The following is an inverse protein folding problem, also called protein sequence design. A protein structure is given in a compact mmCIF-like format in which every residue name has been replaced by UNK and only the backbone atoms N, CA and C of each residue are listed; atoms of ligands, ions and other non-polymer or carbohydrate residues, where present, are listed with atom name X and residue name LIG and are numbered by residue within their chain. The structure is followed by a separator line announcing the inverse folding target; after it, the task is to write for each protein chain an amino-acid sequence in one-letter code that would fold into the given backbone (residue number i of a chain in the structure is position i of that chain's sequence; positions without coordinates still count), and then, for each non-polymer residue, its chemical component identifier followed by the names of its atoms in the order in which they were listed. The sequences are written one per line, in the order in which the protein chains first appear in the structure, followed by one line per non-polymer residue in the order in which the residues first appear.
data_IF_533762633095
#
_entry.id   IF_533762633095
#
_cell.length_a   1.000
_cell.length_b   1.000
_cell.length_c   1.000
_cell.angle_alpha   90.00
_cell.angle_beta   90.00
_cell.angle_gamma   90.00
#
_symmetry.space_group_name_H-M   'P 1'
#
loop_
_entity.id
_entity.type
_entity.pdbx_description
1 polymer ?
#
# COMPACT_ATOMS: atom_id res chain seq x y z
N UNK A 1 5.35 -14.27 -10.40
CA UNK A 1 5.61 -13.97 -8.51
C UNK A 1 3.86 -13.25 -8.39
N UNK A 2 3.24 -13.69 -7.60
CA UNK A 2 1.82 -13.08 -7.12
C UNK A 2 1.86 -12.37 -6.29
N UNK A 3 1.47 -11.37 -6.19
CA UNK A 3 1.81 -10.48 -4.92
C UNK A 3 0.41 -10.18 -4.65
N UNK A 4 -0.06 -10.26 -3.38
CA UNK A 4 -1.28 -9.83 -2.10
C UNK A 4 -1.07 -8.15 -2.08
N UNK A 5 -1.46 -7.14 -2.12
CA UNK A 5 -1.40 -5.67 -1.31
C UNK A 5 -2.19 -5.88 -0.33
N UNK A 6 -1.97 -5.76 0.25
CA UNK A 6 -3.47 -5.14 1.58
C UNK A 6 -2.95 -3.47 2.42
N UNK A 7 -4.14 -3.34 1.70
CA UNK A 7 -4.44 -1.70 1.97
C UNK A 7 -5.69 -1.49 2.89
N UNK A 8 -5.48 -1.89 4.51
CA UNK A 8 -6.59 -1.26 5.28
C UNK A 8 -6.87 0.15 5.06
N UNK A 9 -7.83 0.37 5.54
CA UNK A 9 -8.96 1.79 5.10
C UNK A 9 -9.53 2.40 6.29
N UNK A 10 -9.80 3.29 6.67
CA UNK A 10 -10.18 3.51 7.94
C UNK A 10 -10.98 5.19 7.69
N UNK A 11 -12.12 5.40 7.62
CA UNK A 11 -13.08 6.83 7.62
C UNK A 11 -11.93 7.54 6.76
N UNK A 12 -11.55 7.09 5.41
CA UNK A 12 -11.02 7.85 4.61
C UNK A 12 -12.00 8.65 3.58
N UNK A 13 -12.00 9.41 2.61
CA UNK A 13 -12.43 10.57 1.45
C UNK A 13 -12.43 9.44 0.97
N UNK A 14 -13.24 8.78 -0.13
CA UNK A 14 -13.15 8.31 -1.19
C UNK A 14 -12.20 8.18 -2.33
N UNK A 15 -11.64 9.79 -2.33
CA UNK A 15 -10.44 10.64 -3.14
C UNK A 15 -9.42 9.74 -2.97
N UNK A 16 -8.70 9.43 -1.47
CA UNK A 16 -8.05 8.87 -1.64
C UNK A 16 -7.54 7.53 -2.14
N UNK A 17 -9.00 6.39 -1.84
CA UNK A 17 -9.09 5.32 -2.50
C UNK A 17 -9.19 5.02 -4.02
N UNK A 18 -9.38 6.47 -4.67
CA UNK A 18 -8.98 6.31 -6.24
C UNK A 18 -7.86 6.59 -6.41
N UNK A 19 -7.21 7.59 -5.49
CA UNK A 19 -5.10 7.66 -6.04
C UNK A 19 -4.73 6.63 -5.41
N UNK A 20 -4.99 5.61 -4.71
CA UNK A 20 -4.57 4.67 -4.08
C UNK A 20 -4.54 3.13 -5.33
N UNK A 21 -5.88 3.11 -5.77
CA UNK A 21 -6.40 2.11 -7.12
C UNK A 21 -5.73 3.11 -8.26
N UNK A 22 -5.37 4.23 -8.47
CA UNK A 22 -5.00 4.54 -9.95
C UNK A 22 -3.21 3.66 -9.95
N UNK A 23 -2.93 4.50 -8.34
CA UNK A 23 -1.01 3.64 -8.26
C UNK A 23 -0.92 2.47 -8.58
N UNK A 24 -2.01 1.64 -8.08
CA UNK A 24 -1.91 -0.23 -8.32
C UNK A 24 -2.40 -0.21 -9.39
N UNK A 25 -3.04 -0.02 -10.53
CA UNK A 25 -3.27 -0.11 -11.79
C UNK A 25 -2.40 0.29 -12.58
N UNK A 26 -1.37 1.48 -12.16
CA UNK A 26 -0.21 1.82 -12.83
C UNK A 26 1.06 1.18 -12.92
N UNK A 27 0.65 0.21 -12.03
CA UNK A 27 2.04 -0.86 -11.42
C UNK A 27 2.31 -1.46 -13.40
N UNK A 28 3.41 -2.01 -13.33
CA UNK A 28 4.22 -2.55 -14.53
C UNK A 28 4.18 -3.94 -14.65
N UNK A 29 4.24 -4.32 -12.72
CA UNK A 29 4.08 -5.89 -12.62
C UNK A 29 2.54 -6.50 -12.37
N UNK A 30 2.03 -6.59 -13.48
CA UNK A 30 0.71 -7.33 -13.80
C UNK A 30 -0.13 -8.44 -12.65
N UNK A 31 1.06 -9.34 -12.10
CA UNK A 31 0.63 -10.48 -11.11
C UNK A 31 0.58 -10.36 -9.98
N UNK A 32 -0.87 -9.22 -9.68
CA UNK A 32 -1.14 -8.83 -8.33
C UNK A 32 -2.22 -8.52 -8.50
N UNK A 33 -2.59 -8.54 -6.54
CA UNK A 33 -4.21 -8.51 -6.11
C UNK A 33 -4.16 -7.54 -5.35
N UNK A 34 -4.93 -6.12 -5.47
CA UNK A 34 -4.87 -5.37 -4.23
C UNK A 34 -6.49 -5.65 -3.73
N UNK A 35 -6.20 -6.40 -2.23
CA UNK A 35 -7.48 -6.36 -0.71
C UNK A 35 -7.44 -4.85 -0.36
N UNK A 36 -8.16 -4.11 -0.31
CA UNK A 36 -8.84 -2.98 0.22
C UNK A 36 -10.18 -3.22 1.50
N UNK A 37 -9.47 -3.46 2.70
CA UNK A 37 -10.75 -3.29 3.80
C UNK A 37 -10.75 -2.09 4.56
N UNK A 38 -12.16 -1.94 4.40
CA UNK A 38 -13.44 -1.05 5.33
C UNK A 38 -13.73 -1.44 6.70
N UNK A 39 -13.38 -1.48 7.76
CA UNK A 39 -13.61 -1.73 8.77
C UNK A 39 -14.92 -0.60 9.17
N UNK A 40 -15.16 0.26 8.71
CA UNK A 40 -15.97 1.20 8.88
C UNK A 40 -17.59 1.50 8.29
N UNK A 41 -17.71 0.31 7.27
CA UNK A 41 -19.08 0.28 6.43
C UNK A 41 -19.13 1.24 5.59
N UNK A 42 -18.43 2.31 5.15
CA UNK A 42 -19.02 3.63 4.41
C UNK A 42 -18.84 3.45 2.66
N UNK A 43 -18.67 2.34 2.55
CA UNK A 43 -18.04 2.38 1.15
C UNK A 43 -18.81 0.97 0.36
N UNK A 44 -19.19 1.01 -0.90
CA UNK A 44 -20.08 -0.09 -1.32
C UNK A 44 -19.03 -1.01 -1.65
N UNK A 45 -19.51 -2.39 -1.42
CA UNK A 45 -18.46 -3.37 -1.74
C UNK A 45 -18.29 -3.83 -3.08
N UNK A 46 -17.20 -3.88 -3.65
CA UNK A 46 -16.27 -3.97 -4.99
C UNK A 46 -15.67 -5.02 -5.15
N UNK A 47 -15.73 -6.31 -6.60
CA UNK A 47 -15.05 -7.39 -6.65
C UNK A 47 -14.32 -7.25 -8.19
N UNK A 48 -13.68 -7.35 -8.31
CA UNK A 48 -13.08 -7.56 -9.74
C UNK A 48 -11.51 -8.07 -9.84
N UNK A 49 -11.26 -8.68 -11.07
CA UNK A 49 -10.55 -9.57 -11.04
C UNK A 49 -9.07 -9.46 -10.58
N UNK A 50 -8.27 -8.03 -10.58
CA UNK A 50 -7.05 -8.10 -9.72
C UNK A 50 -7.39 -6.90 -8.37
N UNK A 51 -8.05 -6.61 -8.04
CA UNK A 51 -8.90 -5.85 -6.62
C UNK A 51 -10.30 -6.34 -6.24
N UNK A 52 -10.43 -5.94 -4.96
CA UNK A 52 -11.42 -6.19 -4.31
C UNK A 52 -11.56 -5.13 -2.80
N UNK A 53 -12.63 -4.35 -3.05
CA UNK A 53 -12.92 -3.87 -1.83
C UNK A 53 -14.03 -4.19 -0.94
N UNK A 54 -13.48 -4.97 0.12
CA UNK A 54 -14.26 -5.20 1.56
C UNK A 54 -14.83 -4.27 2.93
N UNK A 55 -16.24 -4.19 2.67
CA UNK A 55 -16.96 -3.51 3.45
C UNK A 55 -17.51 -4.10 4.18
N UNK A 56 -17.39 -3.81 5.89
CA UNK A 56 -18.39 -4.33 7.04
C UNK A 56 -18.26 -3.34 8.11
N UNK A 57 -19.76 -2.94 8.74
CA UNK A 57 -19.62 -1.99 9.81
C UNK A 57 -19.29 -2.65 10.78
N UNK A 58 -18.48 -3.38 10.78
CA UNK A 58 -18.02 -4.42 12.34
C UNK A 58 -16.48 -3.82 12.21
N UNK A 59 -15.65 -2.72 13.06
CA UNK A 59 -14.53 -2.42 13.68
C UNK A 59 -13.82 -3.57 14.19
N UNK A 60 -12.46 -3.76 13.96
CA UNK A 60 -11.89 -4.52 13.87
C UNK A 60 -11.51 -4.23 15.46
N UNK A 61 -11.00 -5.01 16.52
CA UNK A 61 -10.07 -4.20 17.65
C UNK A 61 -9.02 -3.83 17.60
N UNK A 62 -8.37 -4.20 16.35
CA UNK A 62 -7.22 -3.23 16.77
C UNK A 62 -6.42 -3.56 14.75
N UNK A 63 -5.48 -2.74 14.09
CA UNK A 63 -5.32 -2.78 12.89
C UNK A 63 -4.51 -3.73 13.04
N UNK A 64 -3.89 -4.92 13.81
CA UNK A 64 -3.25 -6.41 13.87
C UNK A 64 -4.26 -7.15 13.33
N UNK A 65 -5.42 -7.23 13.96
CA UNK A 65 -6.88 -8.19 13.87
C UNK A 65 -7.07 -7.78 12.69
N UNK A 66 -6.84 -6.30 11.79
CA UNK A 66 -7.56 -6.03 10.51
C UNK A 66 -6.79 -6.50 9.91
N UNK A 67 -5.78 -6.65 9.38
CA UNK A 67 -3.98 -7.25 8.53
C UNK A 67 -5.01 -8.60 9.32
N UNK A 68 -4.93 -9.43 9.99
CA UNK A 68 -4.68 -10.87 9.83
C UNK A 68 -6.34 -11.04 9.24
N UNK A 69 -7.23 -10.52 9.63
CA UNK A 69 -8.80 -10.04 8.60
C UNK A 69 -8.66 -10.49 7.25
N UNK A 70 -7.85 -9.50 6.77
CA UNK A 70 -7.65 -9.25 5.42
C UNK A 70 -6.72 -10.41 4.74
N UNK A 71 -5.65 -11.11 5.38
CA UNK A 71 -5.29 -12.78 5.36
C UNK A 71 -6.57 -13.36 4.94
N UNK A 72 -7.19 -13.57 5.80
CA UNK A 72 -8.35 -14.76 6.17
C UNK A 72 -9.02 -14.31 4.46
N UNK A 73 -9.82 -13.37 4.19
CA UNK A 73 -10.63 -12.96 3.27
C UNK A 73 -9.73 -13.14 2.08
N UNK A 74 -7.91 -12.69 2.12
CA UNK A 74 -7.38 -13.26 0.58
C UNK A 74 -7.88 -14.65 0.01
N UNK A 75 -7.74 -15.46 1.00
CA UNK A 75 -8.09 -16.84 0.75
C UNK A 75 -8.95 -17.06 -0.34
N UNK A 76 -9.91 -16.33 -0.34
CA UNK A 76 -11.60 -16.78 -1.70
C UNK A 76 -10.39 -16.34 -3.11
N UNK A 77 -9.59 -15.27 -3.08
CA UNK A 77 -8.90 -14.48 -4.19
C UNK A 77 -7.52 -15.43 -4.90
N UNK A 78 -7.30 -16.45 -4.24
CA UNK A 78 -6.20 -17.68 -4.81
C UNK A 78 -4.55 -17.23 -3.82
N UNK A 79 -3.90 -18.40 -4.29
CA UNK A 79 -2.30 -18.18 -3.84
C UNK A 79 -1.47 -16.97 -4.05
N UNK A 80 -0.79 -16.81 -3.23
CA UNK A 80 0.14 -15.44 -3.21
C UNK A 80 1.28 -16.05 -3.04
N UNK A 81 2.22 -15.63 -3.83
CA UNK A 81 3.96 -16.03 -3.33
C UNK A 81 4.42 -14.83 -2.65
N UNK A 82 4.17 -13.55 -2.56
CA UNK A 82 4.77 -12.46 -1.46
C UNK A 82 3.04 -11.51 -1.37
N UNK A 83 3.20 -11.27 0.52
CA UNK A 83 2.27 -10.06 0.10
C UNK A 83 3.27 -8.54 0.44
N UNK A 84 2.62 -7.54 -0.20
CA UNK A 84 2.75 -6.31 -0.27
C UNK A 84 2.00 -5.24 0.54
N UNK A 85 2.57 -4.39 1.52
CA UNK A 85 2.23 -3.33 2.41
C UNK A 85 1.39 -2.42 1.37
N UNK A 86 0.32 -2.00 1.43
CA UNK A 86 -0.47 -0.95 1.16
C UNK A 86 -0.99 0.23 1.73
N UNK A 87 -0.73 0.91 2.11
CA UNK A 87 -1.31 1.97 2.74
C UNK A 87 -2.35 2.85 1.85
N UNK A 88 -3.59 3.33 2.22
CA UNK A 88 -4.25 4.40 1.53
C UNK A 88 -3.90 5.83 1.22
N UNK A 89 -3.12 6.17 1.71
CA UNK A 89 -2.78 7.61 1.74
C UNK A 89 -1.59 8.07 1.30
N UNK A 90 -0.99 6.55 0.69
CA UNK A 90 0.89 6.89 0.37
C UNK A 90 0.69 6.67 -1.03
N UNK A 91 2.02 7.51 -1.71
CA UNK A 91 2.15 6.95 -3.28
C UNK A 91 3.14 5.64 -3.77
N UNK A 92 2.33 4.85 -4.74
CA UNK A 92 3.67 3.83 -5.17
C UNK A 92 3.52 4.09 -6.97
N UNK A 93 4.47 4.24 -7.41
CA UNK A 93 5.08 4.58 -8.32
C UNK A 93 5.17 3.10 -9.53
N UNK A 94 4.97 3.27 -10.47
CA UNK A 94 4.46 2.57 -11.20
C UNK A 94 5.82 0.87 -11.25
N UNK A 95 6.96 1.24 -11.10
CA UNK A 95 8.04 0.44 -10.83
C UNK A 95 8.17 -0.48 -9.08
N UNK A 96 6.91 -0.06 -8.75
CA UNK A 96 7.31 -0.65 -7.28
C UNK A 96 7.04 -1.95 -6.83
N UNK A 97 6.46 -2.57 -7.32
CA UNK A 97 6.01 -3.64 -7.04
C UNK A 97 7.03 -5.10 -8.33
N UNK A 98 7.17 -4.19 -9.63
CA UNK A 98 8.72 -4.89 -10.31
C UNK A 98 9.94 -5.21 -9.45
N UNK A 99 10.51 -3.63 -9.09
CA UNK A 99 11.22 -3.50 -8.13
C UNK A 99 11.90 -4.40 -6.77
N UNK A 100 10.29 -4.61 -6.17
CA UNK A 100 10.19 -5.84 -4.96
C UNK A 100 10.43 -7.11 -5.48
N UNK A 101 9.65 -7.32 -7.06
CA UNK A 101 9.95 -8.60 -7.27
C UNK A 101 10.82 -9.19 -8.09
N UNK A 102 11.95 -8.21 -8.48
CA UNK A 102 13.12 -8.56 -8.61
C UNK A 102 14.35 -8.79 -7.25
N UNK A 103 13.83 -8.26 -6.16
CA UNK A 103 14.50 -8.58 -5.09
C UNK A 103 13.98 -9.80 -4.48
N UNK A 104 12.76 -10.34 -4.63
CA UNK A 104 12.27 -11.41 -3.76
C UNK A 104 12.24 -12.57 -4.92
N UNK A 105 12.94 -12.62 -5.97
CA UNK A 105 13.44 -14.03 -6.36
C UNK A 105 14.48 -14.19 -5.78
N UNK A 106 15.91 -13.60 -4.65
CA UNK A 106 16.88 -14.49 -4.12
C UNK A 106 16.25 -14.14 -2.44
N UNK A 107 15.57 -12.86 -2.48
CA UNK A 107 15.59 -12.58 -1.24
C UNK A 107 14.36 -13.01 -0.61
N UNK A 108 14.10 -13.30 1.05
CA UNK A 108 12.73 -13.67 1.99
C UNK A 108 12.04 -12.21 1.91
N UNK A 109 12.68 -10.44 2.19
CA UNK A 109 12.46 -9.36 2.81
C UNK A 109 13.00 -8.87 1.56
N UNK A 110 11.99 -7.69 0.82
CA UNK A 110 12.32 -6.60 0.04
C UNK A 110 12.03 -4.80 1.03
N UNK A 111 13.23 -4.49 1.32
CA UNK A 111 12.88 -3.60 1.98
C UNK A 111 13.96 -2.50 1.48
N UNK A 112 13.27 -1.35 0.97
CA UNK A 112 14.24 -0.07 0.32
C UNK A 112 15.28 0.70 1.63
N UNK A 113 15.94 0.85 1.21
CA UNK A 113 17.13 1.62 1.63
C UNK A 113 17.01 3.04 1.74
N UNK A 114 15.96 3.87 0.91
CA UNK A 114 15.57 4.67 0.82
C UNK A 114 14.44 5.10 0.32
N UNK A 115 13.66 6.20 0.48
CA UNK A 115 12.15 6.61 0.44
C UNK A 115 12.44 7.82 -0.53
N UNK A 116 10.98 8.30 -1.10
CA UNK A 116 10.72 9.76 -1.39
C UNK A 116 9.51 10.00 -0.32
N UNK A 117 9.64 11.28 0.40
CA UNK A 117 8.57 11.66 1.21
C UNK A 117 8.44 13.45 0.39
N UNK A 118 7.11 13.87 1.06
CA UNK A 118 6.54 15.05 1.11
C UNK A 118 6.78 16.10 2.39
N UNK A 119 8.01 16.12 2.97
CA UNK A 119 8.03 16.63 4.18
C UNK A 119 7.76 17.99 3.62
N UNK A 120 7.02 18.75 4.43
CA UNK A 120 6.99 20.32 4.39
C UNK A 120 6.75 20.64 3.14
N UNK A 121 5.57 19.46 2.15
CA UNK A 121 5.21 19.87 0.84
C UNK A 121 6.41 19.82 -0.17
N UNK A 122 7.68 19.66 -0.13
CA UNK A 122 8.19 19.20 -0.58
C UNK A 122 9.12 17.88 -0.91
N UNK A 123 9.65 17.55 -1.95
CA UNK A 123 10.19 15.81 -2.18
C UNK A 123 11.75 15.75 -1.37
N UNK A 124 11.57 14.71 -0.92
CA UNK A 124 12.67 14.48 -0.25
C UNK A 124 13.15 13.35 -0.54
N UNK A 125 14.52 12.80 -0.27
CA UNK A 125 15.07 10.97 -0.14
C UNK A 125 15.29 11.17 1.39
N UNK A 126 14.62 10.12 1.66
CA UNK A 126 15.28 9.87 3.11
C UNK A 126 15.57 8.52 3.06
N UNK A 127 16.46 8.15 4.47
CA UNK A 127 16.76 7.02 4.43
C UNK A 127 15.78 6.22 4.95
N UNK A 128 15.85 5.17 4.59
CA UNK A 128 14.38 4.22 5.66
C UNK A 128 15.05 3.92 6.83
N UNK A 129 16.20 3.65 7.18
CA UNK A 129 16.06 2.98 8.62
C UNK A 129 15.26 2.43 9.46
N UNK A 130 14.75 1.19 9.22
CA UNK A 130 13.50 0.81 9.64
C UNK A 130 12.28 1.31 9.72
N UNK A 131 11.69 2.39 9.16
CA UNK A 131 10.95 3.25 9.29
C UNK A 131 9.81 2.86 7.89
N UNK A 132 9.26 3.36 7.34
CA UNK A 132 8.48 3.37 6.51
C UNK A 132 7.73 1.66 6.25
N UNK A 133 6.78 0.98 6.85
CA UNK A 133 6.40 0.02 6.99
C UNK A 133 5.87 0.08 5.38
N UNK A 134 5.17 0.50 5.46
CA UNK A 134 4.31 0.09 3.63
C UNK A 134 5.30 -0.14 2.36
N UNK A 135 6.62 0.07 2.67
CA UNK A 135 7.24 0.25 1.57
C UNK A 135 7.82 -0.44 1.17
N UNK A 136 7.63 -2.07 2.03
CA UNK A 136 8.52 -3.22 1.84
C UNK A 136 7.18 -4.42 1.38
N UNK A 137 8.04 -5.06 0.86
CA UNK A 137 7.18 -6.40 0.36
C UNK A 137 8.06 -7.87 1.37
N UNK A 138 7.21 -9.00 1.44
CA UNK A 138 7.66 -9.80 2.12
C UNK A 138 7.25 -11.30 1.34
N UNK A 139 8.29 -12.42 1.09
CA UNK A 139 7.71 -13.81 0.48
C UNK A 139 6.19 -14.09 1.65
N UNK A 140 5.59 -14.92 0.92
CA UNK A 140 4.24 -15.19 1.63
C UNK A 140 4.73 -16.08 2.95
N UNK A 141 5.91 -17.41 1.88
CA UNK A 141 6.19 -18.60 3.35
C UNK A 141 7.56 -17.84 3.98
N UNK A 142 8.01 -16.43 3.89
CA UNK A 142 8.77 -16.33 4.87
C UNK A 142 7.77 -15.50 6.19
N UNK A 143 6.75 -14.69 5.48
CA UNK A 143 5.96 -14.44 6.46
C UNK A 143 4.98 -15.14 7.18
N UNK A 144 4.93 -16.48 6.73
CA UNK A 144 3.87 -17.30 7.56
C UNK A 144 5.58 -17.91 8.94
N UNK A 145 6.63 -18.50 8.05
CA UNK A 145 7.89 -18.75 9.12
C UNK A 145 8.38 -17.75 10.52
N UNK A 146 8.25 -16.57 10.13
CA UNK A 146 8.14 -15.74 10.99
C UNK A 146 7.40 -15.56 12.19
N UNK A 147 5.99 -16.09 11.64
CA UNK A 147 5.07 -15.79 12.37
C UNK A 147 4.05 -14.89 12.40
N UNK A 148 4.12 -14.17 10.88
CA UNK A 148 2.75 -13.39 11.06
C UNK A 148 3.31 -11.99 11.20
N UNK A 149 2.28 -10.68 11.69
CA UNK A 149 2.80 -9.79 12.56
C UNK A 149 2.44 -10.09 13.52
N UNK A 150 3.17 -8.99 14.12
CA UNK A 150 3.53 -9.18 15.59
C UNK A 150 1.79 -8.64 16.70
N UNK A 151 1.65 -9.67 17.41
CA UNK A 151 0.49 -9.35 18.17
C UNK A 151 0.40 -8.57 19.34
N UNK A 152 -0.15 -7.38 19.10
CA UNK A 152 0.17 -6.12 20.01
C UNK A 152 -0.50 -5.02 19.98
N UNK A 153 -1.44 -4.97 20.75
CA UNK A 153 -1.90 -3.35 20.92
C UNK A 153 -1.31 -2.14 21.34
N UNK A 154 -0.05 -2.27 21.21
CA UNK A 154 0.88 -0.97 21.13
C UNK A 154 0.41 -0.01 19.47
N UNK A 155 0.68 1.07 19.52
CA UNK A 155 0.90 1.80 18.35
C UNK A 155 1.76 1.56 17.94
N UNK A 156 2.65 1.08 17.75
CA UNK A 156 4.40 0.75 17.12
C UNK A 156 4.02 -0.71 16.54
N UNK A 157 3.13 -1.27 16.71
CA UNK A 157 2.91 -2.72 15.77
C UNK A 157 3.80 -3.14 14.47
N UNK A 158 3.70 -2.08 13.67
CA UNK A 158 4.16 -1.68 12.24
C UNK A 158 5.91 -1.74 12.44
N UNK A 159 6.53 -1.27 13.44
CA UNK A 159 8.01 -1.25 13.89
C UNK A 159 8.32 -2.25 14.13
N UNK A 160 7.72 -3.16 15.37
CA UNK A 160 7.77 -4.78 15.87
C UNK A 160 7.70 -5.40 14.60
N UNK A 161 6.92 -5.54 13.87
CA UNK A 161 6.60 -6.41 12.65
C UNK A 161 7.74 -6.50 11.85
N UNK A 162 8.24 -5.13 11.27
CA UNK A 162 9.38 -4.71 10.77
C UNK A 162 10.54 -5.16 11.07
N UNK A 163 10.93 -4.78 12.45
CA UNK A 163 12.14 -4.98 13.37
C UNK A 163 12.11 -6.80 13.36
N UNK A 164 11.21 -7.35 13.67
CA UNK A 164 11.09 -9.04 13.33
C UNK A 164 11.61 -9.16 12.22
N UNK A 165 11.03 -9.27 11.27
CA UNK A 165 11.21 -9.56 9.68
C UNK A 165 12.79 -9.08 9.42
N UNK A 166 13.55 -7.52 9.84
CA UNK A 166 14.54 -7.38 9.18
C UNK A 166 15.72 -8.22 10.02
N UNK A 167 15.25 -8.54 11.31
CA UNK A 167 16.34 -10.02 12.11
C UNK A 167 16.16 -11.41 11.82
N UNK A 168 15.06 -11.98 11.17
CA UNK A 168 15.12 -13.34 10.80
C UNK A 168 14.58 -13.55 9.22
N UNK A 169 14.84 -12.81 8.34
CA UNK A 169 14.72 -12.46 7.18
C UNK A 169 16.12 -12.20 6.30
N UNK A 170 16.32 -13.16 5.04
CA UNK A 170 17.13 -12.23 4.47
C UNK A 170 16.65 -11.01 3.42
N UNK A 171 17.49 -10.25 3.04
CA UNK A 171 17.09 -8.94 3.21
C UNK A 171 17.59 -7.92 1.78
N UNK A 172 16.96 -7.87 0.61
CA UNK A 172 17.27 -7.61 -0.22
C UNK A 172 16.95 -5.58 -0.30
N UNK A 173 17.43 -4.95 -0.88
CA UNK A 173 16.91 -3.82 -1.42
C UNK A 173 16.80 -3.51 -2.55
N UNK A 174 15.34 -2.99 -2.73
CA UNK A 174 14.77 -2.95 -4.33
C UNK A 174 15.30 -1.75 -4.94
N UNK A 175 15.94 -0.54 -4.05
CA UNK A 175 16.44 0.66 -5.03
C UNK A 175 17.82 -0.20 -5.97
N UNK A 176 18.20 -0.87 -5.36
CA UNK A 176 19.60 -1.09 -6.76
C UNK A 176 19.00 -1.48 -8.13
N UNK A 177 17.68 -1.28 -8.17
CA UNK A 177 17.17 -1.59 -9.81
C UNK A 177 16.78 0.11 -10.11
N UNK A 178 16.61 0.76 -9.28
CA UNK A 178 16.17 2.27 -9.38
C UNK A 178 16.46 3.16 -9.23
N UNK A 179 15.53 4.37 -8.87
CA UNK A 179 14.62 5.09 -7.84
C UNK A 179 13.72 4.52 -7.44
N UNK A 180 13.96 5.52 -5.57
CA UNK A 180 12.87 4.79 -5.16
C UNK A 180 11.38 5.11 -5.49
N UNK A 181 10.78 4.14 -5.32
CA UNK A 181 9.58 3.96 -6.17
C UNK A 181 8.34 3.90 -5.28
N UNK A 182 8.46 4.70 -3.85
CA UNK A 182 7.81 4.43 -3.00
C UNK A 182 7.60 6.03 -2.27
N UNK A 183 6.66 6.76 -1.92
CA UNK A 183 6.22 7.96 -1.46
C UNK A 183 5.74 8.29 -0.51
N UNK A 184 6.36 8.31 0.93
CA UNK A 184 5.56 9.12 2.07
C UNK A 184 4.89 9.82 2.07
N UNK A 185 3.55 10.09 2.42
CA UNK A 185 3.12 11.20 2.61
C UNK A 185 3.37 11.81 3.56
N UNK A 186 3.63 12.55 4.01
CA UNK A 186 3.64 13.43 5.54
C UNK A 186 2.10 14.87 5.24
N UNK A 187 1.62 14.65 6.92
CA UNK A 187 0.47 15.79 7.04
C UNK A 187 0.94 17.17 6.56
N UNK A 188 0.16 18.35 6.22
CA UNK A 188 0.58 19.21 6.35
C UNK A 188 1.30 19.95 7.43
N UNK A 189 0.68 19.27 8.28
CA UNK A 189 1.05 19.62 9.92
C UNK A 189 2.45 18.83 10.44
N UNK A 190 3.37 17.84 9.91
CA UNK A 190 4.22 17.21 10.31
C UNK A 190 3.88 15.95 10.85
N UNK A 191 3.12 15.36 11.30
CA UNK A 191 2.37 14.65 11.94
C UNK A 191 2.00 13.67 11.15
N UNK A 192 2.40 12.13 11.25
CA UNK A 192 2.15 11.05 11.39
C UNK A 192 0.66 10.87 10.47
N UNK A 193 0.31 9.85 9.49
CA UNK A 193 -1.00 10.00 8.86
C UNK A 193 -2.04 9.49 9.74
N UNK A 194 -2.20 9.00 11.11
CA UNK A 194 -3.44 8.32 11.74
C UNK A 194 -4.17 9.29 12.44
N UNK A 195 -4.13 10.88 12.08
CA UNK A 195 -4.92 11.96 12.51
C UNK A 195 -5.42 12.67 10.84
N UNK A 196 -4.83 12.36 9.57
CA UNK A 196 -5.07 13.22 8.22
C UNK A 196 -6.08 12.64 7.64
N UNK A 197 -7.17 13.55 8.46
CA UNK A 197 -8.34 14.03 7.64
C UNK A 197 -7.98 15.62 6.37
N UNK A 198 -6.41 15.53 6.63
CA UNK A 198 -6.21 16.56 6.27
C UNK A 198 -4.66 16.42 5.64
N UNK A 199 -5.11 15.24 4.49
CA UNK A 199 -4.05 15.28 3.75
C UNK A 199 -4.12 15.71 2.35
N UNK A 200 -3.40 17.33 2.56
CA UNK A 200 -3.34 18.21 1.20
C UNK A 200 -3.35 17.81 -0.45
N UNK A 201 -4.20 17.94 -1.30
CA UNK A 201 -4.15 17.24 -2.34
C UNK A 201 -2.55 17.61 -2.57
N UNK A 202 -2.29 16.21 -3.10
CA UNK A 202 -0.64 16.34 -3.67
C UNK A 202 0.00 17.31 -5.23
N UNK A 203 0.51 18.06 -5.15
CA UNK A 203 0.98 18.11 -6.29
C UNK A 203 1.85 16.98 -7.00
N UNK A 204 1.02 16.32 -8.03
CA UNK A 204 1.51 15.50 -8.65
C UNK A 204 2.23 15.79 -9.84
N UNK A 205 2.57 16.88 -9.77
CA UNK A 205 3.31 17.58 -11.37
C UNK A 205 4.89 17.04 -11.57
N UNK A 206 5.33 16.40 -10.27
CA UNK A 206 6.65 15.88 -10.13
C UNK A 206 6.86 14.72 -10.40
N UNK A 207 5.84 13.54 -10.14
CA UNK A 207 6.20 12.29 -10.67
C UNK A 207 5.52 12.31 -12.06
N UNK A 208 4.71 13.35 -12.70
CA UNK A 208 4.20 12.92 -13.50
C UNK A 208 5.99 13.37 -14.52
N UNK A 209 6.45 14.06 -14.80
CA UNK A 209 7.86 13.91 -15.15
C UNK A 209 8.77 12.56 -14.85
N UNK A 210 8.13 11.95 -14.07
CA UNK A 210 8.87 10.49 -14.05
C UNK A 210 8.66 9.48 -15.04
N UNK A 211 7.92 10.04 -16.02
CA UNK A 211 6.81 9.07 -17.45
C UNK A 211 6.11 8.29 -16.88
N UNK A 212 5.31 8.98 -15.31
CA UNK A 212 3.92 8.19 -14.70
C UNK A 212 3.23 8.81 -15.58
N UNK A 213 2.88 9.44 -15.91
CA UNK A 213 1.65 10.36 -16.96
C UNK A 213 1.57 9.33 -18.32
N UNK A 214 2.04 9.04 -19.27
CA UNK A 214 1.08 8.20 -20.00
C UNK A 214 0.57 6.65 -19.45
N UNK A 215 0.62 6.29 -18.53
CA UNK A 215 0.02 5.33 -17.60
C UNK A 215 -1.62 5.63 -17.27
N UNK A 216 -1.62 6.64 -16.03
CA UNK A 216 -2.37 7.78 -15.62
C UNK A 216 -3.96 7.78 -16.88
N UNK A 217 -3.29 8.47 -18.15
CA UNK A 217 -4.08 8.85 -19.36
C UNK A 217 -5.22 7.49 -19.69
N UNK A 218 -4.44 6.60 -19.47
CA UNK A 218 -5.40 5.11 -20.04
C UNK A 218 -5.89 4.28 -18.80
N UNK A 219 -5.90 4.80 -17.71
CA UNK A 219 -6.98 4.51 -16.58
C UNK A 219 -8.15 5.48 -16.53
N UNK A 220 -7.87 6.28 -17.13
CA UNK A 220 -9.43 7.58 -17.06
C UNK A 220 -10.53 6.50 -18.05
N UNK A 221 -10.22 5.71 -19.14
CA UNK A 221 -11.28 5.19 -19.66
C UNK A 221 -12.55 4.39 -18.90
N UNK A 222 -12.12 3.84 -17.93
CA UNK A 222 -12.90 3.18 -16.86
C UNK A 222 -13.55 4.00 -16.39
N UNK A 223 -13.42 5.27 -16.31
CA UNK A 223 -13.98 6.20 -15.47
C UNK A 223 -15.82 6.50 -15.84
N UNK A 224 -16.24 6.06 -16.88
CA UNK A 224 -17.95 6.26 -17.15
C UNK A 224 -18.73 5.32 -16.23
N UNK A 225 -17.74 4.74 -15.29
CA UNK A 225 -18.66 3.39 -14.16
C UNK A 225 -18.80 4.48 -13.02
N UNK A 226 -17.99 5.18 -12.86
CA UNK A 226 -17.72 6.13 -11.35
C UNK A 226 -18.88 7.28 -11.36
N UNK A 227 -18.95 7.74 -12.29
CA UNK A 227 -19.88 9.05 -12.00
C UNK A 227 -21.43 9.13 -11.42
N UNK A 228 -21.54 7.67 -11.52
CA UNK A 228 -22.85 7.76 -11.21
C UNK A 228 -23.10 7.54 -9.72
N UNK A 229 -22.00 7.86 -8.56
CA UNK A 229 -22.35 7.82 -7.51
C UNK A 229 -22.19 9.27 -6.39
N UNK A 230 -21.33 10.08 -7.21
CA UNK A 230 -21.22 11.45 -6.77
C UNK A 230 -22.47 12.16 -6.48
N UNK A 231 -23.67 12.12 -6.90
CA UNK A 231 -24.83 12.95 -6.45
C UNK A 231 -25.68 12.42 -5.47
N UNK A 232 -25.46 11.77 -4.37
CA UNK A 232 -26.42 11.36 -3.17
C UNK A 232 -25.50 11.10 -2.28
N UNK A 233 -25.43 12.23 -1.50
CA UNK A 233 -25.54 12.51 -0.11
C UNK A 233 -26.07 13.52 0.59
N UNK A 234 -26.92 13.08 1.40
CA UNK A 234 -27.53 14.50 2.25
C UNK A 234 -26.51 15.00 2.82
#
# INVERSE_FOLDING_TARGET
MRFLCLCPTYNRPWRLLEESLACFHSQIHKEAFLLIYDDLGVFPEQRHDNWALISTPTREPGIVEKYNRMLELALEFGPFDAIALWDDDDIYLPNHLHYHGQVLKDYELSYPSQVYSTYTGQRLVEPSGGRFWASLAIRYNAFVRTGGFVLTRRADFDQQSLGKWLRKCTKGDPNRYGEPAYVFRWSDTGCRHSQASMVSPLDVSWYEKLNVGSTLNSATHDQKSFTKFSSKQP
#
